data_IF_523942356116
#
_entry.id   IF_523942356116
#
_cell.length_a   1.000
_cell.length_b   1.000
_cell.length_c   1.000
_cell.angle_alpha   90.00
_cell.angle_beta   90.00
_cell.angle_gamma   90.00
#
_symmetry.space_group_name_H-M   'P 1'
#
loop_
_entity.id
_entity.type
_entity.pdbx_description
1 polymer ?
#
# COMPACT_ATOMS: atom_id res chain seq x y z
N UNK A 1 -11.32 -42.61 15.43
CA UNK A 1 -10.57 -41.05 14.81
C UNK A 1 -11.17 -40.16 14.20
N UNK A 2 -12.13 -39.26 14.64
CA UNK A 2 -12.64 -38.49 14.30
C UNK A 2 -12.86 -36.92 15.18
N UNK A 3 -11.72 -37.22 16.21
CA UNK A 3 -11.43 -36.10 17.45
C UNK A 3 -10.26 -35.06 17.21
N UNK A 4 -9.12 -35.57 15.78
CA UNK A 4 -8.18 -34.84 15.42
C UNK A 4 -8.56 -33.65 14.75
N UNK A 5 -9.48 -33.26 13.81
CA UNK A 5 -9.18 -32.57 13.43
C UNK A 5 -10.03 -31.61 13.25
N UNK A 6 -10.61 -31.26 14.50
CA UNK A 6 -11.35 -30.34 14.96
C UNK A 6 -10.17 -29.24 15.88
N UNK A 7 -9.24 -29.78 16.88
CA UNK A 7 -8.40 -29.31 17.04
C UNK A 7 -7.34 -28.37 16.60
N UNK A 8 -7.08 -28.65 15.25
CA UNK A 8 -6.08 -28.20 14.21
C UNK A 8 -6.83 -27.08 13.24
N UNK A 9 -8.35 -27.28 13.74
CA UNK A 9 -8.62 -25.66 13.16
C UNK A 9 -8.75 -24.77 13.93
N UNK A 10 -8.88 -24.58 15.09
CA UNK A 10 -9.18 -23.92 16.41
C UNK A 10 -8.04 -23.33 16.53
N UNK A 11 -6.72 -23.68 16.37
CA UNK A 11 -5.21 -23.53 16.66
C UNK A 11 -5.04 -22.60 15.77
N UNK A 12 -5.14 -22.69 14.16
CA UNK A 12 -4.81 -21.86 13.09
C UNK A 12 -6.31 -20.21 13.36
N UNK A 13 -7.04 -20.71 13.80
CA UNK A 13 -8.30 -19.31 13.98
C UNK A 13 -7.28 -18.85 14.82
N UNK A 14 -6.63 -18.97 15.94
CA UNK A 14 -6.26 -17.93 16.52
C UNK A 14 -5.16 -17.37 16.83
N UNK A 15 -4.33 -18.12 15.87
CA UNK A 15 -3.46 -17.33 15.43
C UNK A 15 -3.51 -16.19 14.32
N UNK A 16 -4.22 -16.64 13.63
CA UNK A 16 -4.73 -15.23 12.34
C UNK A 16 -5.40 -14.41 12.99
N UNK A 17 -5.82 -14.29 14.26
CA UNK A 17 -6.74 -13.39 14.72
C UNK A 17 -5.61 -12.46 15.37
N UNK A 18 -4.46 -13.31 15.89
CA UNK A 18 -3.52 -12.43 16.45
C UNK A 18 -2.70 -11.02 16.13
N UNK A 19 -2.03 -12.05 14.52
CA UNK A 19 -1.76 -11.19 13.67
C UNK A 19 -2.39 -9.92 13.39
N UNK A 20 -3.68 -10.44 13.04
CA UNK A 20 -4.28 -8.96 12.62
C UNK A 20 -4.85 -8.32 13.52
N UNK A 21 -4.95 -8.22 14.73
CA UNK A 21 -4.88 -7.26 15.65
C UNK A 21 -3.70 -6.65 16.25
N UNK A 22 -2.60 -7.43 15.87
CA UNK A 22 -1.81 -6.47 15.95
C UNK A 22 -1.52 -5.50 15.22
N UNK A 23 -1.50 -5.70 14.13
CA UNK A 23 -1.73 -4.72 12.78
C UNK A 23 -2.33 -4.13 12.76
N UNK A 24 -3.59 -3.71 13.17
CA UNK A 24 -4.67 -3.21 13.63
C UNK A 24 -4.72 -2.44 14.57
N UNK A 25 -3.81 -2.45 15.68
CA UNK A 25 -3.40 -1.85 17.00
C UNK A 25 -2.68 -1.07 16.55
N UNK A 26 -1.77 -1.27 15.29
CA UNK A 26 -0.82 -0.03 14.79
C UNK A 26 -1.21 0.66 14.35
N UNK A 27 -2.00 0.81 13.28
CA UNK A 27 -2.52 1.71 12.65
C UNK A 27 -3.56 2.25 12.88
N UNK A 28 -4.18 1.99 14.06
CA UNK A 28 -5.13 2.88 15.13
C UNK A 28 -4.70 3.23 15.43
N UNK A 29 -3.39 3.14 16.11
CA UNK A 29 -2.58 4.06 17.02
C UNK A 29 -2.09 5.07 16.82
N UNK A 30 -1.83 5.00 15.10
CA UNK A 30 -1.19 6.11 13.92
C UNK A 30 -2.14 7.19 13.32
N UNK A 31 -2.85 6.64 13.06
CA UNK A 31 -4.41 7.31 12.87
C UNK A 31 -4.99 8.02 14.11
N UNK A 32 -4.90 7.72 15.51
CA UNK A 32 -5.43 8.73 16.83
C UNK A 32 -4.59 9.20 16.66
N UNK A 33 -3.11 9.07 16.92
CA UNK A 33 -2.15 10.21 17.29
C UNK A 33 -2.24 11.54 15.91
N UNK A 34 -2.90 10.96 14.95
CA UNK A 34 -2.41 11.68 13.78
C UNK A 34 -4.16 13.01 14.26
N UNK A 35 -5.48 12.47 14.02
CA UNK A 35 -6.77 12.62 14.79
C UNK A 35 -6.52 13.79 15.86
N UNK A 36 -5.43 12.81 17.38
CA UNK A 36 -5.57 14.12 18.56
C UNK A 36 -4.37 15.22 17.79
N UNK A 37 -3.81 14.97 17.47
CA UNK A 37 -2.62 16.16 17.12
C UNK A 37 -3.35 16.98 16.34
N UNK A 38 -4.41 17.02 15.21
CA UNK A 38 -5.47 17.81 14.55
C UNK A 38 -6.28 18.51 15.45
N UNK A 39 -6.79 17.95 16.15
CA UNK A 39 -7.68 18.05 17.02
C UNK A 39 -7.18 19.40 18.19
N UNK A 40 -6.07 18.73 18.92
CA UNK A 40 -5.05 19.84 19.28
C UNK A 40 -4.74 21.19 18.57
N UNK A 41 -4.06 21.17 17.60
CA UNK A 41 -3.88 22.04 16.65
C UNK A 41 -4.96 22.77 16.69
N UNK A 42 -6.19 22.80 16.18
CA UNK A 42 -7.27 23.12 15.94
C UNK A 42 -7.90 23.99 17.20
N UNK A 43 -7.84 23.34 18.11
CA UNK A 43 -7.81 23.71 19.55
C UNK A 43 -7.54 24.85 19.69
N UNK A 44 -5.79 25.06 20.00
CA UNK A 44 -4.70 25.88 20.13
C UNK A 44 -4.90 26.99 18.96
N UNK A 45 -5.16 26.97 18.23
CA UNK A 45 -5.53 27.89 16.86
C UNK A 45 -6.90 28.86 17.29
N UNK A 46 -7.93 28.05 17.76
CA UNK A 46 -8.79 28.89 18.09
C UNK A 46 -8.63 29.82 19.04
N UNK A 47 -7.71 29.51 20.16
CA UNK A 47 -7.27 30.93 21.12
C UNK A 47 -6.23 31.38 20.74
N UNK A 48 -5.48 31.30 20.09
CA UNK A 48 -4.47 31.99 19.38
C UNK A 48 -3.81 31.49 18.31
N UNK A 49 -4.02 32.36 17.17
CA UNK A 49 -3.88 31.88 15.44
C UNK A 49 -2.54 31.95 14.98
N UNK A 50 -1.72 31.95 16.28
CA UNK A 50 0.01 32.09 15.96
C UNK A 50 0.26 30.32 16.68
N UNK A 51 -0.31 29.61 17.06
CA UNK A 51 -0.04 28.33 17.10
C UNK A 51 0.39 27.59 15.92
N UNK A 52 1.37 26.67 16.05
CA UNK A 52 1.69 25.72 14.97
C UNK A 52 2.24 24.83 15.60
N UNK A 53 2.51 23.49 14.55
CA UNK A 53 2.72 21.81 15.00
C UNK A 53 3.85 21.54 13.59
N UNK A 54 4.68 21.15 14.60
CA UNK A 54 5.57 19.79 13.65
C UNK A 54 4.85 17.97 13.85
N UNK A 55 4.69 17.56 12.71
CA UNK A 55 5.08 16.14 13.53
C UNK A 55 6.13 15.05 12.70
N UNK A 56 7.22 14.53 13.45
CA UNK A 56 8.12 13.77 13.01
C UNK A 56 7.64 12.38 12.85
N UNK A 57 8.01 11.57 11.81
CA UNK A 57 7.44 10.20 11.81
C UNK A 57 9.22 9.81 11.10
N UNK A 58 9.43 9.09 12.43
CA UNK A 58 10.87 7.95 12.30
C UNK A 58 10.54 6.81 11.29
N UNK A 59 11.21 6.24 11.10
CA UNK A 59 11.49 4.54 10.02
C UNK A 59 10.58 3.55 10.63
N UNK A 60 11.07 3.65 12.04
CA UNK A 60 10.06 2.42 12.59
C UNK A 60 8.48 2.69 12.57
N UNK A 61 8.31 4.18 12.13
CA UNK A 61 6.53 4.41 12.36
C UNK A 61 6.13 5.36 13.47
N UNK A 62 7.36 5.38 14.48
CA UNK A 62 6.65 6.41 15.74
C UNK A 62 6.63 7.63 15.57
N UNK A 63 5.87 8.67 16.27
CA UNK A 63 6.00 10.27 15.70
C UNK A 63 5.93 11.22 17.01
N UNK A 64 6.71 11.56 16.44
CA UNK A 64 7.06 12.67 17.53
C UNK A 64 6.32 14.53 17.46
N UNK A 65 5.70 14.90 18.27
CA UNK A 65 5.10 16.43 17.99
C UNK A 65 5.73 17.21 18.74
N UNK A 66 6.08 18.59 18.35
CA UNK A 66 5.81 20.02 18.81
C UNK A 66 5.01 20.95 18.58
N UNK A 67 4.48 21.69 19.28
CA UNK A 67 3.75 22.44 19.20
C UNK A 67 3.75 24.05 19.84
N UNK A 68 3.28 24.69 19.28
CA UNK A 68 3.38 25.82 19.98
C UNK A 68 3.32 27.82 18.95
N UNK A 69 3.87 28.76 19.69
CA UNK A 69 3.72 29.90 18.79
C UNK A 69 5.30 30.44 18.37
N UNK A 70 5.75 29.07 17.76
CA UNK A 70 7.80 29.38 17.84
C UNK A 70 7.29 29.81 16.06
N UNK A 71 8.36 29.81 15.11
CA UNK A 71 8.71 29.71 14.11
C UNK A 71 8.84 28.20 13.84
N UNK A 72 8.27 27.91 12.34
CA UNK A 72 7.73 26.58 11.89
C UNK A 72 9.06 26.00 12.31
N UNK A 73 10.36 26.33 11.34
CA UNK A 73 11.43 26.28 11.63
C UNK A 73 12.36 25.11 13.18
N UNK A 74 11.69 26.01 14.22
CA UNK A 74 12.19 25.80 15.44
C UNK A 74 11.15 24.40 15.66
N UNK A 75 10.04 24.73 15.39
CA UNK A 75 8.86 23.69 15.90
C UNK A 75 9.21 22.49 15.35
N UNK A 76 9.52 22.47 13.66
CA UNK A 76 10.31 21.38 13.07
C UNK A 76 11.43 20.72 13.68
N UNK A 77 12.60 21.50 14.20
CA UNK A 77 13.78 21.17 15.20
C UNK A 77 13.14 20.43 16.22
N UNK A 78 12.85 21.01 16.86
CA UNK A 78 12.02 20.37 18.31
C UNK A 78 11.72 18.77 17.86
N UNK A 79 10.94 18.86 17.40
CA UNK A 79 10.19 17.72 16.99
C UNK A 79 11.22 16.89 16.12
N UNK A 80 11.85 16.78 15.69
CA UNK A 80 13.35 16.54 15.40
C UNK A 80 14.40 15.72 16.15
N UNK A 81 14.37 16.73 17.26
CA UNK A 81 15.46 16.03 18.29
C UNK A 81 14.75 15.28 19.26
N UNK A 82 13.56 15.59 19.47
CA UNK A 82 12.37 14.48 20.10
C UNK A 82 12.52 13.00 19.36
N UNK A 83 12.50 13.24 18.47
CA UNK A 83 12.48 12.03 17.83
C UNK A 83 14.03 11.28 17.94
N UNK A 84 15.09 11.83 17.72
CA UNK A 84 16.68 11.40 17.55
C UNK A 84 17.10 11.02 19.51
N UNK A 85 16.31 11.60 20.23
CA UNK A 85 16.64 11.28 21.46
C UNK A 85 16.15 10.18 21.82
N UNK A 86 15.34 9.89 21.30
CA UNK A 86 14.80 8.37 21.50
C UNK A 86 14.84 7.38 20.91
N UNK A 87 16.42 7.56 20.10
CA UNK A 87 17.14 6.72 19.64
C UNK A 87 16.22 6.32 18.07
N UNK A 88 15.32 7.01 17.94
CA UNK A 88 14.77 6.87 16.79
C UNK A 88 15.50 7.17 15.51
N UNK A 89 15.10 6.84 14.49
CA UNK A 89 16.35 6.70 12.79
C UNK A 89 15.66 7.02 11.81
N UNK A 90 16.01 7.95 11.09
CA UNK A 90 15.23 8.51 9.23
C UNK A 90 13.95 9.23 9.75
N UNK A 91 14.52 10.17 11.46
CA UNK A 91 13.08 10.91 11.61
C UNK A 91 12.97 11.96 10.23
N UNK A 92 11.67 12.39 10.15
CA UNK A 92 11.23 13.43 9.15
C UNK A 92 9.91 14.19 9.52
N UNK A 93 9.97 15.26 8.91
CA UNK A 93 9.10 16.39 9.22
C UNK A 93 7.90 15.84 8.47
N UNK A 94 6.58 15.14 8.78
CA UNK A 94 5.40 14.86 8.11
C UNK A 94 4.48 16.16 7.96
N UNK A 95 4.09 16.56 9.19
CA UNK A 95 3.02 17.81 8.86
C UNK A 95 3.57 18.70 9.49
N UNK A 96 3.16 20.17 9.20
CA UNK A 96 3.79 21.29 9.43
C UNK A 96 2.46 21.62 9.55
N UNK A 97 1.64 22.08 10.80
CA UNK A 97 0.50 22.60 11.38
C UNK A 97 -0.55 21.59 10.81
N UNK A 98 -1.83 22.32 10.16
CA UNK A 98 -2.69 20.86 9.45
C UNK A 98 -2.31 20.56 8.02
N UNK A 99 -0.88 20.64 7.62
CA UNK A 99 -1.12 20.60 5.82
C UNK A 99 0.38 19.65 6.85
N UNK A 100 0.31 18.50 5.29
CA UNK A 100 1.51 17.60 4.71
C UNK A 100 2.25 18.30 4.49
N UNK A 101 3.71 18.34 5.24
CA UNK A 101 4.61 18.57 4.72
C UNK A 101 5.14 18.26 2.89
N UNK A 102 5.19 19.14 2.03
CA UNK A 102 5.47 19.15 0.94
C UNK A 102 6.54 18.43 0.30
N UNK A 103 7.79 18.37 1.06
CA UNK A 103 8.94 18.18 1.27
C UNK A 103 8.81 16.85 1.50
N UNK A 104 7.88 16.04 2.72
CA UNK A 104 7.59 14.74 2.85
C UNK A 104 7.18 13.59 1.60
N UNK A 105 8.80 13.03 1.63
CA UNK A 105 8.88 11.88 1.00
C UNK A 105 8.82 10.62 2.17
N UNK A 106 7.75 9.80 1.89
CA UNK A 106 8.04 8.75 2.91
C UNK A 106 8.74 7.85 2.37
N UNK A 107 9.09 7.71 1.05
CA UNK A 107 9.80 6.63 0.64
C UNK A 107 11.65 7.48 0.89
N UNK A 108 11.84 8.46 1.19
CA UNK A 108 12.99 9.62 1.27
C UNK A 108 13.32 9.26 3.13
N UNK A 109 12.77 8.57 3.24
CA UNK A 109 12.32 8.17 5.47
C UNK A 109 13.16 7.10 5.54
N UNK A 110 12.89 6.29 4.35
CA UNK A 110 13.34 4.57 4.74
C UNK A 110 14.45 4.74 3.67
N UNK A 111 15.15 5.29 4.01
CA UNK A 111 16.86 5.68 3.49
C UNK A 111 17.19 4.43 4.55
N UNK A 112 17.33 3.16 4.42
CA UNK A 112 17.85 2.21 5.06
C UNK A 112 19.36 2.65 5.37
N UNK A 113 19.50 2.11 6.95
CA UNK A 113 20.60 2.10 7.85
C UNK A 113 21.56 1.46 6.58
N UNK A 114 22.96 2.62 5.98
CA UNK A 114 23.69 2.62 5.03
C UNK A 114 23.83 0.54 4.92
N UNK A 115 23.80 0.10 5.83
CA UNK A 115 24.49 -1.33 5.70
C UNK A 115 22.99 -2.19 5.00
N UNK A 116 22.30 -2.05 5.34
CA UNK A 116 21.07 -2.18 4.36
C UNK A 116 21.22 -1.88 2.94
N UNK A 117 20.83 -0.39 2.48
CA UNK A 117 21.24 0.09 1.04
C UNK A 117 22.19 -0.98 0.79
N UNK A 118 23.61 -0.92 1.14
CA UNK A 118 24.68 -1.78 -0.08
C UNK A 118 23.95 -3.03 -0.36
N UNK A 119 23.43 -3.88 0.70
CA UNK A 119 23.15 -5.16 0.47
C UNK A 119 21.75 -4.96 -0.61
N UNK A 120 20.66 -3.60 -0.17
CA UNK A 120 19.70 -3.63 -1.33
C UNK A 120 20.21 -3.50 -2.69
N UNK A 121 21.19 -2.65 -3.01
CA UNK A 121 21.61 -1.75 -4.01
C UNK A 121 22.79 -3.04 -4.60
N UNK A 122 23.33 -3.93 -3.75
CA UNK A 122 24.26 -5.31 -4.48
C UNK A 122 23.09 -6.21 -5.54
N UNK A 123 21.68 -6.27 -4.43
CA UNK A 123 20.99 -7.40 -5.03
C UNK A 123 20.33 -6.92 -6.39
N UNK A 124 19.88 -5.59 -6.25
CA UNK A 124 19.15 -4.81 -7.32
C UNK A 124 20.23 -4.96 -8.54
N UNK A 125 21.61 -4.37 -8.37
CA UNK A 125 22.27 -4.78 -9.57
C UNK A 125 22.57 -6.30 -10.60
N UNK A 126 22.64 -6.86 -9.43
CA UNK A 126 22.73 -8.38 -9.92
C UNK A 126 21.34 -9.19 -10.25
N UNK A 127 20.36 -8.77 -9.96
CA UNK A 127 18.78 -9.24 -10.25
C UNK A 127 18.07 -8.01 -11.50
N UNK A 128 18.56 -6.89 -11.63
CA UNK A 128 17.77 -6.19 -12.67
C UNK A 128 17.66 -7.15 -13.76
N UNK A 129 16.27 -6.83 -14.54
CA UNK A 129 15.99 -7.58 -15.77
C UNK A 129 15.47 -6.26 -16.34
N UNK A 130 14.65 -5.82 -16.18
CA UNK A 130 14.02 -4.58 -16.56
C UNK A 130 14.02 -2.96 -16.14
N UNK A 131 13.94 -2.24 -17.02
CA UNK A 131 13.82 -0.66 -16.29
C UNK A 131 12.84 0.03 -17.03
N UNK A 132 11.45 0.55 -16.70
CA UNK A 132 10.78 1.78 -17.30
C UNK A 132 10.38 2.52 -16.77
N UNK A 133 10.01 3.81 -16.83
CA UNK A 133 9.46 4.89 -16.58
C UNK A 133 10.13 5.18 -14.95
N UNK A 134 11.27 4.88 -14.51
CA UNK A 134 11.80 4.75 -13.05
C UNK A 134 11.32 3.29 -12.67
N UNK A 135 10.80 2.32 -13.41
CA UNK A 135 10.29 1.17 -12.16
C UNK A 135 11.39 0.16 -12.36
N UNK A 136 12.00 -0.52 -11.62
CA UNK A 136 12.83 -1.32 -12.26
C UNK A 136 11.99 -3.15 -12.00
N UNK A 137 11.85 -3.91 -12.96
CA UNK A 137 11.31 -5.50 -12.53
C UNK A 137 12.51 -5.94 -12.29
N UNK A 138 12.94 -6.73 -11.05
CA UNK A 138 13.78 -7.64 -10.78
C UNK A 138 12.95 -9.03 -10.99
N UNK A 139 14.21 -9.98 -11.32
CA UNK A 139 13.90 -11.80 -11.41
C UNK A 139 14.64 -11.66 -10.17
N UNK A 140 14.04 -12.94 -9.23
CA UNK A 140 14.82 -12.94 -8.21
C UNK A 140 15.82 -14.42 -8.17
N UNK A 141 17.05 -13.93 -8.33
CA UNK A 141 18.31 -15.00 -8.53
C UNK A 141 18.62 -15.65 -7.51
N UNK A 142 18.63 -14.88 -5.97
CA UNK A 142 18.56 -15.66 -4.78
C UNK A 142 17.60 -15.79 -3.55
N UNK A 143 17.81 -16.46 -2.99
CA UNK A 143 16.72 -16.87 -2.16
C UNK A 143 16.82 -15.33 -1.25
N UNK A 144 15.87 -14.38 -1.05
CA UNK A 144 15.56 -13.34 -0.31
C UNK A 144 14.39 -13.70 1.01
N UNK A 145 15.12 -13.54 2.27
CA UNK A 145 14.68 -14.15 3.52
C UNK A 145 14.74 -12.74 4.28
N UNK A 146 14.09 -11.73 4.70
CA UNK A 146 13.77 -11.03 5.77
C UNK A 146 13.26 -11.96 7.45
N UNK A 147 13.85 -12.08 7.88
CA UNK A 147 14.33 -13.17 9.21
C UNK A 147 13.50 -12.16 10.16
N UNK A 148 12.71 -10.75 10.04
CA UNK A 148 12.23 -10.50 11.71
C UNK A 148 10.85 -10.37 10.84
N UNK A 149 10.23 -10.62 9.56
CA UNK A 149 8.90 -10.73 9.61
C UNK A 149 8.38 -12.14 8.69
N UNK A 150 9.15 -13.38 8.56
CA UNK A 150 9.40 -14.57 8.15
C UNK A 150 8.63 -14.18 6.77
N UNK A 151 9.40 -13.56 6.09
CA UNK A 151 9.09 -12.71 4.65
C UNK A 151 10.12 -13.76 3.89
N UNK A 152 10.00 -14.41 3.00
CA UNK A 152 10.69 -15.08 1.83
C UNK A 152 9.94 -14.75 0.62
N UNK A 153 10.86 -14.82 -0.71
CA UNK A 153 10.72 -14.53 -2.07
C UNK A 153 12.25 -15.66 -2.50
N UNK A 154 11.05 -16.48 -3.24
CA UNK A 154 12.60 -17.94 -3.50
C UNK A 154 12.83 -17.62 -4.55
N UNK A 155 14.16 -17.95 -5.08
CA UNK A 155 14.85 -17.69 -6.39
C UNK A 155 13.90 -17.97 -7.47
N UNK A 156 13.79 -17.59 -8.55
CA UNK A 156 12.48 -17.76 -9.51
C UNK A 156 13.36 -18.52 -10.37
N UNK A 157 12.74 -19.97 -11.16
CA UNK A 157 13.02 -20.72 -11.94
C UNK A 157 12.68 -20.91 -13.04
N UNK A 158 11.16 -20.49 -12.90
CA UNK A 158 10.62 -20.35 -14.24
C UNK A 158 11.11 -18.95 -15.25
N UNK A 159 10.43 -19.38 -16.84
CA UNK A 159 9.97 -18.48 -17.26
C UNK A 159 9.03 -17.32 -17.42
N UNK A 160 9.91 -16.27 -16.75
CA UNK A 160 9.05 -15.58 -16.36
C UNK A 160 8.64 -13.78 -18.04
N UNK A 161 9.28 -14.42 -19.32
CA UNK A 161 8.75 -13.38 -20.20
C UNK A 161 7.73 -13.14 -20.20
N UNK A 162 6.94 -13.95 -20.44
CA UNK A 162 4.89 -13.71 -20.17
C UNK A 162 4.70 -12.91 -19.49
N UNK A 163 5.32 -12.74 -18.50
CA UNK A 163 4.86 -12.23 -16.79
C UNK A 163 5.07 -10.35 -17.53
N UNK A 164 6.85 -10.43 -17.51
CA UNK A 164 7.40 -9.36 -17.73
C UNK A 164 6.79 -8.46 -18.72
N UNK A 165 6.26 -9.05 -20.17
CA UNK A 165 5.72 -8.45 -20.81
C UNK A 165 4.42 -7.79 -20.63
N UNK A 166 3.39 -8.29 -19.59
CA UNK A 166 2.51 -8.10 -19.35
C UNK A 166 2.68 -7.00 -18.24
N UNK A 167 3.49 -6.99 -17.53
CA UNK A 167 3.93 -5.57 -16.60
C UNK A 167 4.25 -4.37 -17.03
N UNK A 168 5.52 -4.69 -18.02
CA UNK A 168 5.71 -3.77 -18.96
C UNK A 168 4.57 -2.57 -18.94
N UNK A 169 3.54 -3.63 -19.91
CA UNK A 169 2.54 -3.41 -20.47
C UNK A 169 1.90 -2.17 -19.73
N UNK A 170 1.39 -2.93 -18.57
CA UNK A 170 0.36 -2.29 -17.76
C UNK A 170 1.41 -0.90 -16.66
N UNK A 171 2.83 -1.58 -16.59
CA UNK A 171 3.33 0.17 -16.20
C UNK A 171 3.16 1.32 -17.03
N UNK A 172 3.65 1.06 -18.55
CA UNK A 172 3.55 1.55 -19.75
C UNK A 172 1.93 2.86 -19.74
N UNK A 173 0.83 2.14 -18.88
CA UNK A 173 -0.88 2.85 -18.85
C UNK A 173 -0.55 4.35 -18.46
N UNK A 174 0.54 4.31 -17.12
CA UNK A 174 0.64 5.65 -16.42
C UNK A 174 1.40 6.35 -16.58
N UNK A 175 1.31 7.37 -16.59
CA UNK A 175 2.24 9.06 -16.76
C UNK A 175 3.64 8.87 -16.22
N UNK A 176 4.75 9.32 -16.35
CA UNK A 176 5.66 9.25 -15.62
C UNK A 176 5.81 10.24 -13.96
N UNK A 177 4.96 10.99 -14.13
CA UNK A 177 4.80 11.41 -13.28
C UNK A 177 4.31 11.17 -12.22
N UNK A 178 3.17 10.53 -12.15
CA UNK A 178 2.45 9.87 -10.99
C UNK A 178 3.20 8.60 -11.18
N UNK A 179 3.91 7.56 -11.94
CA UNK A 179 4.70 6.76 -11.00
C UNK A 179 5.75 7.16 -10.16
N UNK A 180 6.24 8.24 -10.70
CA UNK A 180 7.18 9.13 -9.78
C UNK A 180 6.71 9.43 -8.48
N UNK A 181 5.89 10.07 -8.30
CA UNK A 181 4.58 10.52 -7.30
C UNK A 181 4.39 9.20 -6.32
N UNK A 182 3.45 8.30 -7.02
CA UNK A 182 3.11 7.13 -6.25
C UNK A 182 4.33 6.53 -5.33
N UNK A 183 5.71 6.43 -5.70
CA UNK A 183 6.96 6.17 -5.06
C UNK A 183 7.50 4.79 -5.87
N UNK A 184 6.62 4.61 -6.30
CA UNK A 184 6.90 2.85 -7.07
C UNK A 184 7.67 2.36 -7.59
N UNK A 185 9.11 1.84 -7.30
CA UNK A 185 10.39 1.96 -7.31
C UNK A 185 11.05 0.53 -8.10
N UNK A 186 10.30 -0.75 -7.97
CA UNK A 186 10.59 -2.16 -7.29
C UNK A 186 9.09 -3.17 -7.95
N UNK A 187 9.69 -3.84 -9.00
CA UNK A 187 8.83 -5.21 -8.82
C UNK A 187 9.43 -6.49 -8.37
N UNK A 188 9.43 -7.00 -7.70
CA UNK A 188 10.15 -8.26 -7.21
C UNK A 188 9.08 -9.31 -8.15
N UNK A 189 9.98 -10.24 -8.87
CA UNK A 189 9.29 -11.36 -8.89
C UNK A 189 9.91 -12.79 -8.40
N UNK A 190 9.34 -13.11 -7.47
CA UNK A 190 9.53 -14.57 -6.72
C UNK A 190 9.15 -15.60 -7.58
N UNK A 191 9.48 -17.12 -7.26
CA UNK A 191 8.95 -18.24 -7.50
C UNK A 191 7.97 -18.06 -7.24
N UNK A 192 8.09 -18.83 -5.03
CA UNK A 192 7.26 -18.23 -4.64
C UNK A 192 7.51 -17.56 -3.23
N UNK A 193 6.35 -16.85 -3.21
CA UNK A 193 6.22 -15.70 -1.86
C UNK A 193 5.75 -15.99 -0.53
N UNK A 194 7.03 -16.07 0.35
CA UNK A 194 5.85 -16.68 1.64
C UNK A 194 5.65 -15.29 2.78
N UNK A 195 4.59 -15.65 3.73
CA UNK A 195 4.30 -14.33 4.44
C UNK A 195 3.66 -14.82 5.82
N UNK A 196 4.29 -15.31 6.99
CA UNK A 196 3.67 -16.09 8.13
C UNK A 196 3.05 -16.72 7.70
N UNK A 197 3.93 -18.06 7.31
CA UNK A 197 2.85 -19.25 6.68
C UNK A 197 1.59 -18.65 5.54
N UNK A 198 1.56 -17.69 5.07
CA UNK A 198 0.71 -17.50 3.76
C UNK A 198 1.79 -17.46 2.67
N UNK A 199 1.15 -18.62 1.46
CA UNK A 199 1.43 -17.59 -0.22
C UNK A 199 0.42 -16.68 -0.89
N UNK A 200 0.86 -15.34 -0.18
CA UNK A 200 -0.33 -14.60 -1.44
C UNK A 200 0.13 -14.51 -2.71
N UNK A 201 -0.88 -14.13 -3.85
CA UNK A 201 -0.20 -14.03 -5.47
C UNK A 201 0.57 -12.55 -4.73
N UNK A 202 0.25 -11.78 -4.63
CA UNK A 202 1.19 -10.80 -4.52
C UNK A 202 1.05 -10.24 -2.91
N UNK A 203 2.42 -9.22 -3.29
CA UNK A 203 2.27 -8.05 -2.00
C UNK A 203 2.95 -7.00 -1.82
N UNK A 204 2.53 -5.70 -1.62
CA UNK A 204 3.56 -4.48 -1.37
C UNK A 204 3.34 -4.37 0.34
N UNK A 205 4.24 -5.16 0.92
CA UNK A 205 4.74 -5.40 2.38
C UNK A 205 4.77 -3.78 2.72
N UNK A 206 5.62 -2.56 2.10
CA UNK A 206 5.74 -1.44 2.36
C UNK A 206 6.08 -0.89 4.05
N UNK A 207 5.36 -1.85 5.28
CA UNK A 207 5.59 -2.21 6.75
C UNK A 207 6.49 -3.22 7.03
N UNK A 208 6.19 -4.18 6.29
CA UNK A 208 6.77 -5.77 6.45
C UNK A 208 8.43 -6.14 6.17
N UNK A 209 8.49 -5.45 5.33
CA UNK A 209 9.88 -5.29 4.93
C UNK A 209 10.64 -3.95 5.09
N UNK A 210 10.29 -3.19 5.28
CA UNK A 210 11.12 -1.92 4.83
C UNK A 210 11.49 -1.58 3.71
N UNK A 211 11.04 -1.72 2.95
CA UNK A 211 11.37 -1.61 1.40
C UNK A 211 10.41 -1.10 0.81
N UNK A 212 10.13 0.64 0.59
CA UNK A 212 8.86 1.22 0.47
C UNK A 212 9.25 1.10 -1.08
N UNK A 213 7.97 1.05 -1.75
CA UNK A 213 7.99 1.45 -3.27
C UNK A 213 8.36 -0.09 -4.02
N UNK A 214 8.57 -0.88 -3.13
CA UNK A 214 8.35 -2.34 -3.82
C UNK A 214 6.91 -3.03 -3.43
N UNK A 215 7.01 -3.93 -4.54
CA UNK A 215 5.71 -5.16 -4.00
C UNK A 215 6.47 -6.51 -5.29
N UNK A 216 6.07 -7.29 -4.63
CA UNK A 216 6.55 -8.68 -4.70
C UNK A 216 5.36 -9.34 -5.49
N UNK A 217 5.77 -10.37 -6.80
CA UNK A 217 4.46 -11.27 -7.34
C UNK A 217 4.99 -12.75 -7.54
N UNK A 218 4.19 -13.60 -7.15
CA UNK A 218 3.83 -14.80 -6.83
C UNK A 218 4.03 -15.50 -8.13
N UNK A 219 5.23 -16.36 -8.84
CA UNK A 219 5.12 -17.21 -10.37
C UNK A 219 3.94 -18.40 -10.07
N UNK A 220 4.29 -19.33 -8.56
CA UNK A 220 3.86 -20.71 -8.59
C UNK A 220 1.87 -20.14 -7.91
N UNK A 221 1.69 -19.56 -7.24
CA UNK A 221 0.37 -18.78 -7.63
C UNK A 221 -0.46 -18.51 -8.86
N UNK A 222 0.67 -17.95 -9.67
CA UNK A 222 -0.75 -17.54 -10.79
C UNK A 222 -0.24 -18.34 -11.79
N UNK A 223 0.38 -19.50 -11.46
CA UNK A 223 0.32 -20.60 -12.52
C UNK A 223 -0.42 -22.03 -12.20
N UNK A 224 -1.07 -21.86 -11.18
CA UNK A 224 -2.28 -22.38 -10.62
C UNK A 224 -2.97 -22.24 -11.40
N UNK A 225 -3.69 -21.28 -12.04
CA UNK A 225 -4.82 -20.99 -13.10
C UNK A 225 -4.11 -21.87 -14.57
N UNK A 226 -4.68 -22.30 -14.70
CA UNK A 226 -4.54 -23.01 -16.33
C UNK A 226 -4.41 -22.51 -17.47
N UNK A 227 -5.69 -21.81 -17.56
CA UNK A 227 -5.57 -20.64 -18.57
C UNK A 227 -5.15 -19.57 -18.33
N UNK A 228 -4.79 -19.81 -20.07
CA UNK A 228 -3.08 -18.00 -20.56
C UNK A 228 -4.40 -16.84 -20.46
N UNK A 229 -5.55 -16.83 -20.59
CA UNK A 229 -5.99 -15.44 -20.79
C UNK A 229 -5.97 -15.36 -19.17
N UNK A 230 -6.52 -16.35 -18.44
CA UNK A 230 -6.91 -15.75 -16.71
C UNK A 230 -5.58 -15.33 -15.90
N UNK A 231 -4.65 -16.07 -16.65
CA UNK A 231 -3.47 -16.06 -16.12
C UNK A 231 -2.72 -14.32 -16.46
N UNK A 232 -3.36 -14.05 -17.73
CA UNK A 232 -2.86 -12.42 -17.93
C UNK A 232 -4.17 -11.24 -17.20
N UNK A 233 -5.06 -11.69 -17.21
CA UNK A 233 -6.17 -11.05 -16.23
C UNK A 233 -5.79 -10.85 -14.67
N UNK A 234 -4.97 -12.16 -14.26
CA UNK A 234 -4.86 -11.98 -13.12
C UNK A 234 -3.61 -11.11 -12.79
N UNK A 235 -2.85 -11.52 -13.48
CA UNK A 235 -0.99 -10.74 -13.56
C UNK A 235 -1.51 -9.07 -13.71
N UNK A 236 -2.51 -8.71 -14.37
CA UNK A 236 -3.24 -7.08 -14.59
C UNK A 236 -3.49 -6.73 -13.24
N UNK A 237 -4.32 -7.29 -12.91
CA UNK A 237 -5.57 -7.02 -11.97
C UNK A 237 -4.24 -7.01 -10.33
N UNK A 238 -3.68 -7.76 -10.33
CA UNK A 238 -2.62 -8.66 -9.26
C UNK A 238 -1.66 -6.98 -9.18
N UNK A 239 -1.24 -6.48 -10.18
CA UNK A 239 0.03 -5.38 -10.63
C UNK A 239 -0.93 -4.15 -10.23
N UNK A 240 -2.09 -4.16 -10.67
CA UNK A 240 -2.47 -2.61 -10.22
C UNK A 240 -3.12 -2.69 -8.43
N UNK A 241 -3.58 -3.68 -8.08
CA UNK A 241 -3.79 -4.09 -6.43
C UNK A 241 -2.49 -3.60 -5.65
N UNK A 242 -1.75 -4.30 -6.16
CA UNK A 242 -0.61 -4.44 -5.30
C UNK A 242 0.00 -2.51 -5.59
N UNK A 243 -0.09 -2.29 -6.76
CA UNK A 243 0.43 -0.71 -6.76
C UNK A 243 -0.47 0.22 -6.08
N UNK A 244 -1.71 -0.37 -5.66
CA UNK A 244 -2.40 0.72 -5.14
C UNK A 244 -1.83 1.02 -3.71
N UNK A 245 -1.52 -0.11 -3.31
CA UNK A 245 -1.06 -0.02 -1.81
C UNK A 245 0.13 0.45 -1.75
N UNK A 246 1.22 0.76 -2.83
CA UNK A 246 2.10 1.87 -3.21
C UNK A 246 1.84 2.98 -3.25
N UNK A 247 0.61 3.25 -3.73
CA UNK A 247 -0.33 4.58 -3.48
C UNK A 247 -0.80 5.21 -2.47
N UNK A 248 -1.41 4.29 -1.65
CA UNK A 248 -2.06 4.29 -0.44
C UNK A 248 -1.10 5.17 0.25
N UNK A 249 0.25 4.33 0.20
CA UNK A 249 1.49 4.81 1.10
C UNK A 249 1.56 5.81 0.90
N UNK A 250 1.91 6.69 -0.42
CA UNK A 250 1.79 7.79 -0.91
C UNK A 250 1.43 9.01 -0.37
N UNK A 251 0.21 8.33 -0.83
CA UNK A 251 -1.48 9.24 0.06
C UNK A 251 -1.75 9.44 1.28
N UNK A 252 -0.63 9.00 1.85
CA UNK A 252 -0.82 8.77 3.58
C UNK A 252 -1.91 8.04 3.96
N UNK A 253 -2.79 7.52 3.22
CA UNK A 253 -4.28 7.34 3.76
C UNK A 253 -4.21 5.41 4.35
N UNK A 254 -3.14 5.13 4.09
CA UNK A 254 -2.68 3.36 4.84
C UNK A 254 -3.16 4.06 6.54
N UNK A 255 -3.85 2.59 6.84
CA UNK A 255 -4.73 2.67 8.30
C UNK A 255 -5.87 3.17 7.92
N UNK A 256 -6.35 4.28 9.36
CA UNK A 256 -7.70 3.78 9.32
C UNK A 256 -8.17 5.81 8.43
N UNK A 257 -8.75 5.61 7.47
CA UNK A 257 -9.63 6.21 6.54
C UNK A 257 -10.53 6.75 6.61
N UNK A 258 -10.83 7.37 7.52
CA UNK A 258 -11.93 7.85 8.09
C UNK A 258 -13.22 8.55 6.85
N UNK A 259 -12.48 9.04 6.12
CA UNK A 259 -13.19 9.57 4.79
C UNK A 259 -13.87 8.95 3.53
N UNK A 260 -13.17 7.49 3.78
CA UNK A 260 -13.20 6.47 2.83
C UNK A 260 -14.37 5.23 3.38
N UNK A 261 -13.80 5.03 4.89
CA UNK A 261 -14.68 4.27 6.24
C UNK A 261 -16.15 4.69 6.20
N UNK A 262 -16.59 6.26 6.08
CA UNK A 262 -17.97 6.72 6.08
C UNK A 262 -18.66 6.76 4.88
N UNK A 263 -17.99 6.30 3.87
CA UNK A 263 -18.76 5.76 2.87
C UNK A 263 -19.56 4.62 2.49
N UNK A 264 -19.04 3.72 3.51
CA UNK A 264 -19.58 2.28 3.48
C UNK A 264 -20.83 2.48 4.81
N UNK A 265 -22.11 2.09 3.97
CA UNK A 265 -23.05 1.41 5.12
C UNK A 265 -22.79 0.19 5.87
N UNK A 266 -22.21 -0.86 5.42
CA UNK A 266 -21.56 -2.09 5.83
C UNK A 266 -20.50 -2.01 6.69
N UNK A 267 -19.94 -2.85 7.56
CA UNK A 267 -18.81 -3.33 8.34
C UNK A 267 -18.16 -4.33 7.25
N UNK A 268 -16.62 -3.90 7.33
CA UNK A 268 -15.79 -4.82 6.90
C UNK A 268 -15.41 -6.34 7.24
N UNK A 269 -15.42 -7.44 6.84
CA UNK A 269 -15.44 -8.85 7.26
C UNK A 269 -14.23 -8.95 7.08
N UNK A 270 -13.60 -9.59 8.17
CA UNK A 270 -12.56 -9.93 8.21
C UNK A 270 -12.28 -11.14 7.51
N UNK A 271 -11.44 -11.86 6.95
CA UNK A 271 -11.29 -13.11 6.13
C UNK A 271 -12.03 -13.31 4.91
N UNK A 272 -12.62 -12.55 4.02
CA UNK A 272 -13.08 -12.56 2.96
C UNK A 272 -12.23 -13.36 1.92
N UNK A 273 -12.46 -14.39 1.43
CA UNK A 273 -11.35 -15.02 0.03
C UNK A 273 -11.30 -14.23 -1.41
N UNK A 274 -9.55 -14.07 -1.53
CA UNK A 274 -9.76 -13.64 -3.26
C UNK A 274 -10.48 -14.52 -3.96
N UNK A 275 -11.54 -14.33 -4.93
CA UNK A 275 -12.42 -14.56 -5.66
C UNK A 275 -11.47 -15.13 -7.47
N UNK A 276 -10.58 -13.96 -7.43
CA UNK A 276 -9.79 -13.54 -8.52
C UNK A 276 -10.71 -12.46 -9.44
N UNK A 277 -9.85 -12.29 -10.90
CA UNK A 277 -10.06 -10.68 -11.12
C UNK A 277 -11.57 -10.52 -11.74
N UNK A 278 -12.51 -11.20 -10.84
CA UNK A 278 -14.07 -10.75 -11.15
C UNK A 278 -14.39 -9.77 -10.19
N UNK A 279 -15.39 -8.98 -11.13
CA UNK A 279 -16.09 -8.47 -10.24
C UNK A 279 -17.38 -8.85 -9.95
N UNK A 280 -17.67 -9.00 -8.01
CA UNK A 280 -18.64 -9.68 -7.68
C UNK A 280 -19.41 -8.57 -6.46
N UNK A 281 -19.87 -7.73 -7.13
CA UNK A 281 -20.81 -6.59 -6.34
C UNK A 281 -22.02 -7.30 -5.75
N UNK A 282 -22.03 -8.50 -5.10
CA UNK A 282 -23.21 -8.72 -4.20
C UNK A 282 -23.80 -7.85 -3.01
N UNK A 283 -23.00 -6.88 -2.49
CA UNK A 283 -23.12 -6.53 -1.27
C UNK A 283 -22.75 -4.93 -1.83
N UNK A 284 -23.70 -3.59 -1.65
CA UNK A 284 -23.65 -2.79 -2.02
C UNK A 284 -22.63 -1.76 -1.67
N UNK A 285 -21.36 -1.06 -2.01
CA UNK A 285 -20.19 -0.32 -2.14
C UNK A 285 -18.80 -1.36 -2.00
N UNK A 286 -19.18 -2.47 -2.63
CA UNK A 286 -17.43 -3.18 -2.74
C UNK A 286 -18.17 -4.04 -3.97
N UNK A 287 -16.83 -3.87 -4.68
CA UNK A 287 -16.87 -4.26 -6.11
C UNK A 287 -16.48 -5.78 -5.78
N UNK A 288 -15.98 -6.47 -5.07
CA UNK A 288 -15.39 -8.25 -5.06
C UNK A 288 -15.80 -8.03 -3.65
N UNK A 289 -15.50 -9.42 -3.18
CA UNK A 289 -16.04 -10.07 -1.96
C UNK A 289 -14.51 -9.56 -1.22
N UNK A 290 -13.27 -9.46 -1.78
CA UNK A 290 -12.08 -9.40 -1.27
C UNK A 290 -11.82 -8.29 -0.70
N UNK A 291 -12.56 -6.65 -1.59
CA UNK A 291 -12.85 -5.73 -1.05
C UNK A 291 -13.62 -5.53 0.47
N UNK A 292 -14.23 -6.32 0.89
CA UNK A 292 -14.66 -6.89 1.98
C UNK A 292 -13.76 -6.80 3.58
N UNK A 293 -12.61 -7.24 3.36
CA UNK A 293 -11.99 -7.56 4.36
C UNK A 293 -11.22 -6.25 5.22
N UNK A 294 -11.12 -5.43 4.46
CA UNK A 294 -10.81 -4.10 4.87
C UNK A 294 -10.49 -3.07 3.74
N UNK A 295 -10.37 -1.67 4.69
CA UNK A 295 -10.36 -0.30 3.44
C UNK A 295 -9.08 -0.06 2.64
N UNK A 296 -8.02 -1.03 2.95
CA UNK A 296 -7.06 -0.87 2.00
C UNK A 296 -7.21 -1.56 1.37
N UNK A 297 -7.54 -2.98 1.38
CA UNK A 297 -8.29 -3.89 0.26
C UNK A 297 -9.30 -3.06 -0.34
N UNK A 298 -10.35 -2.65 0.24
CA UNK A 298 -11.32 -1.77 -0.57
C UNK A 298 -10.76 -0.99 -1.55
N UNK A 299 -9.91 -0.05 -1.47
CA UNK A 299 -9.38 0.83 -2.26
C UNK A 299 -8.76 0.34 -3.31
N UNK A 300 -7.37 -1.08 -3.00
CA UNK A 300 -7.07 -1.83 -4.06
C UNK A 300 -7.58 -2.53 -5.53
N UNK A 301 -8.71 -2.94 -4.41
CA UNK A 301 -9.74 -3.87 -5.39
C UNK A 301 -10.15 -3.03 -6.58
N UNK A 302 -11.10 -1.86 -5.78
CA UNK A 302 -11.87 -0.60 -6.90
C UNK A 302 -10.70 -0.10 -7.91
N UNK A 303 -9.28 0.23 -7.35
CA UNK A 303 -8.57 0.82 -8.53
C UNK A 303 -8.61 -0.29 -9.61
N UNK A 304 -7.99 -1.26 -8.79
CA UNK A 304 -7.79 -2.47 -9.52
C UNK A 304 -8.68 -2.50 -10.86
N UNK A 305 -10.39 -2.74 -10.59
CA UNK A 305 -11.56 -2.67 -11.92
C UNK A 305 -11.40 -1.55 -11.95
N UNK A 306 -11.10 -0.47 -11.55
CA UNK A 306 -11.27 0.36 -12.44
C UNK A 306 -10.28 0.84 -13.57
N UNK A 307 -8.83 0.07 -13.38
CA UNK A 307 -7.61 0.04 -14.74
C UNK A 307 -8.41 -1.13 -15.44
N UNK A 308 -8.91 -2.17 -15.06
CA UNK A 308 -8.50 -3.29 -15.56
C UNK A 308 -9.96 -3.79 -16.58
N UNK A 309 -10.90 -3.44 -15.72
CA UNK A 309 -12.60 -3.77 -16.35
C UNK A 309 -13.03 -2.09 -16.43
N UNK A 310 -12.60 -1.12 -16.80
CA UNK A 310 -13.36 0.08 -16.78
C UNK A 310 -14.34 0.05 -17.53
N UNK A 311 -14.89 -0.34 -18.40
CA UNK A 311 -16.30 -0.80 -19.16
C UNK A 311 -17.04 -1.57 -18.38
N UNK A 312 -16.62 -3.04 -17.55
CA UNK A 312 -17.89 -3.43 -16.57
C UNK A 312 -18.13 -1.99 -15.91
N UNK A 313 -17.02 -1.78 -15.14
CA UNK A 313 -16.83 -0.48 -13.67
C UNK A 313 -17.58 -0.24 -14.32
N UNK A 314 -17.66 0.85 -15.10
CA UNK A 314 -19.06 2.07 -15.42
C UNK A 314 -20.14 1.66 -15.57
N UNK A 315 -20.62 0.75 -16.07
CA UNK A 315 -21.94 0.01 -16.04
C UNK A 315 -22.61 -0.41 -14.45
N UNK A 316 -21.72 -0.41 -13.24
CA UNK A 316 -22.12 -0.79 -11.92
C UNK A 316 -22.56 0.92 -11.41
N UNK A 317 -22.02 1.80 -11.70
CA UNK A 317 -21.57 2.96 -10.84
C UNK A 317 -22.94 3.97 -11.29
N UNK A 318 -23.62 3.84 -11.87
CA UNK A 318 -25.02 4.06 -12.07
C UNK A 318 -25.86 3.38 -10.77
N UNK A 319 -25.91 1.87 -10.72
CA UNK A 319 -26.67 1.32 -9.82
C UNK A 319 -25.98 0.98 -7.86
N UNK A 320 -25.15 1.47 -7.69
CA UNK A 320 -24.07 1.44 -6.48
C UNK A 320 -23.86 2.64 -6.19
N UNK A 321 -24.40 3.33 -5.49
CA UNK A 321 -24.34 5.26 -5.18
C UNK A 321 -22.69 4.92 -4.32
N UNK A 322 -22.50 4.08 -3.80
CA UNK A 322 -21.32 4.21 -2.19
C UNK A 322 -20.09 3.95 -3.67
N UNK A 323 -20.06 3.50 -4.32
CA UNK A 323 -19.18 3.01 -5.38
C UNK A 323 -18.78 4.02 -6.59
N UNK A 324 -19.61 4.54 -6.57
CA UNK A 324 -19.75 5.86 -6.85
C UNK A 324 -19.11 7.46 -6.34
N UNK A 325 -19.13 7.12 -5.06
CA UNK A 325 -18.62 8.26 -4.44
C UNK A 325 -17.44 7.68 -4.03
N UNK A 326 -17.10 6.43 -3.86
CA UNK A 326 -15.51 6.06 -3.75
C UNK A 326 -14.82 6.43 -4.71
N UNK A 327 -15.17 5.63 -5.57
CA UNK A 327 -14.43 6.32 -7.42
C UNK A 327 -14.54 7.53 -7.42
N UNK A 328 -15.39 8.57 -7.14
CA UNK A 328 -14.77 10.26 -6.81
C UNK A 328 -13.65 10.47 -6.18
N UNK A 329 -14.38 10.12 -5.07
CA UNK A 329 -12.79 10.27 -4.17
C UNK A 329 -11.13 9.36 -4.31
N UNK A 330 -11.50 8.74 -4.92
CA UNK A 330 -10.42 8.23 -5.50
C UNK A 330 -9.87 8.94 -6.56
N UNK A 331 -10.57 9.41 -7.55
CA UNK A 331 -9.87 10.09 -8.89
C UNK A 331 -9.47 11.26 -8.61
N UNK A 332 -10.19 12.03 -7.57
CA UNK A 332 -9.66 13.00 -6.59
C UNK A 332 -8.07 13.10 -6.13
N UNK A 333 -7.96 12.28 -5.15
CA UNK A 333 -6.86 11.67 -4.48
C UNK A 333 -5.57 11.55 -5.67
N UNK A 334 -6.07 10.64 -6.47
CA UNK A 334 -5.12 10.52 -7.60
C UNK A 334 -4.31 11.45 -8.43
N UNK A 335 -5.78 12.37 -8.59
CA UNK A 335 -5.50 13.37 -8.92
C UNK A 335 -4.47 14.28 -8.06
N UNK A 336 -4.56 14.45 -6.95
CA UNK A 336 -3.40 15.35 -6.10
C UNK A 336 -2.19 14.85 -6.18
N UNK A 337 -1.29 13.41 -6.38
CA UNK A 337 -0.53 12.79 -6.58
C UNK A 337 0.08 13.44 -8.07
N UNK A 338 -0.68 13.38 -9.07
CA UNK A 338 0.05 14.28 -10.40
C UNK A 338 -1.51 14.62 -11.23
N UNK A 339 -1.16 15.96 -11.53
CA UNK A 339 -2.45 15.99 -12.60
C UNK A 339 -2.41 15.73 -13.81
N UNK A 340 -1.39 14.60 -14.27
CA UNK A 340 -1.71 13.88 -15.30
C UNK A 340 -2.84 12.34 -15.31
N UNK A 341 -3.08 12.66 -13.52
CA UNK A 341 -4.24 11.51 -13.66
C UNK A 341 -5.67 12.12 -14.03
N UNK A 342 -5.96 12.78 -14.82
CA UNK A 342 -7.07 13.31 -15.64
C UNK A 342 -7.91 12.86 -15.96
N UNK A 343 -8.65 12.99 -17.04
CA UNK A 343 -10.46 12.76 -17.69
C UNK A 343 -9.80 12.07 -19.28
N UNK A 344 -8.00 12.80 -19.60
CA UNK A 344 -8.16 11.88 -20.64
C UNK A 344 -7.25 10.66 -20.23
N UNK A 345 -6.51 10.45 -19.65
CA UNK A 345 -6.08 9.20 -18.64
C UNK A 345 -7.07 7.96 -18.93
N UNK A 346 -8.88 8.50 -18.08
CA UNK A 346 -9.46 7.60 -17.46
C UNK A 346 -9.69 7.20 -18.86
N UNK A 347 -10.19 8.17 -20.37
CA UNK A 347 -10.63 7.61 -21.38
C UNK A 347 -9.76 6.63 -22.39
N UNK A 348 -8.47 6.85 -21.93
CA UNK A 348 -7.84 5.75 -22.71
C UNK A 348 -7.61 4.80 -22.47
N UNK A 349 -8.31 4.18 -21.30
CA UNK A 349 -8.50 2.67 -20.78
C UNK A 349 -10.01 2.34 -21.12
N UNK A 350 -10.41 2.94 -21.95
CA UNK A 350 -11.78 2.58 -23.34
C UNK A 350 -11.35 1.29 -24.34
#
# INVERSE_FOLDING_TARGET
MKYSLAIFSIIFLSLKSLASEENRSFYEGRAEFIKKYIKDIKAQQKINKKYKGAVVESLSGSFFTSIGTSSQAELDSLALKKCKQKGEVECKVRFRSLKLNKDYNRYAVYDYKKKSLKVLNTYIKSNKVYTTKGVTILKNEANYLNEKNNFKCAKSKSDFRNILKILLKEIEIYPVSFIKMSGLKFVMICQTLEIENSNPLGLAPGHYDQSPGVFYINIDEINRSKDIKSKKEIIRHLFHHEFYHVIDTALSTVGIDDQWSKLNKQSYLENSSAEGPFINNSVEGFISSYARNNHAEDKAELFAFMITKHNEFKKILPKDEILFNKSKLMIKRLKSLSKNIDSSFWKKLN
#
